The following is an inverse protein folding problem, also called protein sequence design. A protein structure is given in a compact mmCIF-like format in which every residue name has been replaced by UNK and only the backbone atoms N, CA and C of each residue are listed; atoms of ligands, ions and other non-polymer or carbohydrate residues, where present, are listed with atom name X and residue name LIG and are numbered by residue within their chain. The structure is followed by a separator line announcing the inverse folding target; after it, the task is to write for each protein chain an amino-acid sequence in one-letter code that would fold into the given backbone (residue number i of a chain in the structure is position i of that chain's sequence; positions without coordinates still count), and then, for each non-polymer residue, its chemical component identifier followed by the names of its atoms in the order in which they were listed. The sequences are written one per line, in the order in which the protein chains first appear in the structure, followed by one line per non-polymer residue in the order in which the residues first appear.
data_IF_117013204353
#
_entry.id   IF_117013204353
#
_cell.length_a   1.000
_cell.length_b   1.000
_cell.length_c   1.000
_cell.angle_alpha   90.00
_cell.angle_beta   90.00
_cell.angle_gamma   90.00
#
_symmetry.space_group_name_H-M   'P 1'
#
loop_
_entity.id
_entity.type
_entity.pdbx_description
1 polymer ?
#
# COMPACT_ATOMS: atom_id res chain seq x y z
N UNK A 1 -4.54 -10.17 -0.33
CA UNK A 1 -5.14 -9.85 -2.16
C UNK A 1 -3.86 -10.11 -2.76
N UNK A 2 -4.23 -11.46 -3.89
CA UNK A 2 -3.36 -11.59 -4.43
C UNK A 2 -3.51 -10.51 -5.72
N UNK A 3 -2.29 -10.46 -6.37
CA UNK A 3 -2.40 -9.73 -7.69
C UNK A 3 -1.43 -10.68 -8.81
N UNK A 4 -1.83 -10.57 -9.73
CA UNK A 4 -1.40 -11.68 -11.02
C UNK A 4 -1.13 -10.23 -12.49
N UNK A 5 -0.37 -9.93 -13.01
CA UNK A 5 -0.17 -9.17 -14.51
C UNK A 5 0.64 -9.83 -15.14
N UNK A 6 0.01 -10.22 -16.28
CA UNK A 6 0.57 -10.61 -17.65
C UNK A 6 1.22 -9.95 -18.13
N UNK A 7 2.00 -9.99 -19.32
CA UNK A 7 2.75 -9.29 -20.46
C UNK A 7 1.60 -8.65 -21.15
N UNK A 8 1.56 -7.26 -21.18
CA UNK A 8 0.54 -6.52 -22.14
C UNK A 8 -0.97 -6.32 -21.72
N UNK A 9 -0.78 -6.55 -20.35
CA UNK A 9 -2.40 -6.99 -19.86
C UNK A 9 -2.02 -5.20 -19.19
N UNK A 10 -3.31 -4.62 -19.59
CA UNK A 10 -3.80 -3.45 -19.08
C UNK A 10 -5.57 -3.66 -18.25
N UNK A 11 -5.52 -4.77 -17.79
CA UNK A 11 -6.78 -4.75 -17.26
C UNK A 11 -6.41 -4.52 -15.86
N UNK A 12 -4.91 -4.99 -15.77
CA UNK A 12 -4.68 -5.03 -14.10
C UNK A 12 -3.70 -4.31 -13.76
N UNK A 13 -4.09 -2.81 -13.72
CA UNK A 13 -3.57 -1.99 -13.92
C UNK A 13 -4.00 -1.25 -12.01
N UNK A 14 -3.64 -1.07 -11.33
CA UNK A 14 -3.38 -0.22 -9.97
C UNK A 14 -2.63 1.35 -10.31
N UNK A 15 -3.40 2.21 -11.20
CA UNK A 15 -2.85 3.32 -11.23
C UNK A 15 -2.23 4.12 -10.07
N UNK A 16 -1.07 5.56 -10.30
CA UNK A 16 -0.35 6.15 -9.09
C UNK A 16 -1.89 6.39 -8.35
N UNK A 17 -1.65 6.10 -6.79
CA UNK A 17 -2.45 6.22 -5.47
C UNK A 17 -1.69 6.54 -4.46
N UNK A 18 -2.04 6.67 -3.17
CA UNK A 18 -2.07 6.11 -1.94
C UNK A 18 -2.87 5.88 -1.48
N UNK A 19 -2.51 4.38 -0.84
CA UNK A 19 -3.67 3.99 -0.32
C UNK A 19 -4.95 4.72 1.15
N UNK A 20 -4.52 5.77 1.59
CA UNK A 20 -5.04 6.40 2.77
C UNK A 20 -6.23 7.68 1.60
N UNK A 21 -5.97 7.51 0.29
CA UNK A 21 -6.90 8.13 -0.07
C UNK A 21 -8.04 7.29 -0.60
N UNK A 22 -8.32 6.06 -0.13
CA UNK A 22 -8.69 4.93 -0.89
C UNK A 22 -9.62 4.66 0.53
N UNK A 23 -9.70 5.03 1.89
CA UNK A 23 -10.24 5.04 3.18
C UNK A 23 -9.38 3.98 3.71
N UNK A 24 -8.07 3.57 3.59
CA UNK A 24 -7.32 3.24 4.49
C UNK A 24 -6.96 4.37 5.72
N UNK A 25 -6.18 3.77 6.82
CA UNK A 25 -5.57 4.74 7.90
C UNK A 25 -4.25 5.12 7.72
N UNK A 26 -3.72 5.89 7.81
CA UNK A 26 -2.14 6.53 8.14
C UNK A 26 -1.32 5.57 9.07
N UNK A 27 -1.86 4.83 9.59
CA UNK A 27 -1.12 4.01 10.51
C UNK A 27 -1.10 2.66 10.35
N UNK A 28 -0.65 2.19 8.97
CA UNK A 28 -0.58 0.89 8.58
C UNK A 28 0.45 0.56 7.32
N UNK A 29 0.84 -0.38 7.53
CA UNK A 29 2.39 -0.91 6.74
C UNK A 29 1.64 -2.31 5.63
N UNK A 30 2.36 -1.66 4.18
CA UNK A 30 2.11 -3.01 3.25
C UNK A 30 3.25 -3.91 3.32
N UNK A 31 3.07 -5.52 3.45
CA UNK A 31 4.35 -6.34 2.88
C UNK A 31 3.98 -6.88 1.74
N UNK A 32 4.24 -6.16 0.63
CA UNK A 32 4.51 -7.17 -0.78
C UNK A 32 5.55 -8.04 -0.81
N UNK A 33 4.89 -8.95 -1.36
CA UNK A 33 5.57 -10.08 -1.42
C UNK A 33 5.32 -11.05 -3.23
N UNK A 34 6.55 -10.41 -3.40
CA UNK A 34 6.44 -11.00 -4.89
C UNK A 34 6.74 -12.45 -4.74
N UNK A 35 5.97 -13.22 -5.49
CA UNK A 35 6.13 -14.74 -5.75
C UNK A 35 6.75 -15.71 -7.01
N UNK A 36 7.72 -14.23 -7.71
CA UNK A 36 8.50 -14.35 -9.09
C UNK A 36 9.22 -13.00 -8.52
N UNK A 37 10.57 -13.25 -9.45
CA UNK A 37 11.49 -11.55 -9.61
C UNK A 37 10.57 -10.79 -10.07
N UNK A 38 10.72 -9.60 -9.71
CA UNK A 38 10.21 -8.57 -9.91
C UNK A 38 11.14 -7.64 -10.32
N UNK A 39 11.28 -6.72 -11.45
CA UNK A 39 11.99 -5.71 -12.00
C UNK A 39 11.02 -5.12 -13.46
N UNK A 40 11.61 -3.35 -13.34
CA UNK A 40 11.26 -2.90 -14.27
C UNK A 40 9.84 -2.21 -14.65
N UNK A 41 9.11 -2.64 -15.60
CA UNK A 41 7.48 -2.66 -15.36
C UNK A 41 7.01 -4.10 -15.20
N UNK A 42 7.34 -4.75 -14.90
CA UNK A 42 6.85 -6.22 -14.44
C UNK A 42 6.71 -5.96 -12.37
N UNK A 43 7.38 -4.88 -11.88
CA UNK A 43 7.27 -4.55 -10.67
C UNK A 43 6.37 -3.32 -10.73
N UNK A 44 6.20 -3.05 -9.15
CA UNK A 44 5.65 -1.60 -9.14
C UNK A 44 6.86 -0.70 -8.91
N UNK A 45 5.96 0.73 -9.16
CA UNK A 45 6.67 1.96 -8.60
C UNK A 45 6.43 2.83 -7.15
N UNK A 46 7.45 3.14 -6.40
CA UNK A 46 7.31 4.30 -5.27
C UNK A 46 7.66 5.74 -5.88
N UNK A 47 6.91 6.69 -5.22
CA UNK A 47 7.21 8.24 -5.12
C UNK A 47 8.50 8.27 -4.14
N UNK A 48 9.57 8.63 -3.92
CA UNK A 48 10.36 8.87 -2.63
C UNK A 48 9.82 9.95 -1.81
N UNK A 49 10.04 9.34 -0.75
CA UNK A 49 9.02 10.58 0.28
C UNK A 49 9.21 12.07 0.11
N UNK A 50 10.17 12.61 0.11
CA UNK A 50 10.14 14.17 -0.85
C UNK A 50 9.54 14.48 -1.66
N UNK A 51 9.66 13.70 -2.95
CA UNK A 51 8.73 14.64 -3.91
C UNK A 51 7.15 14.05 -4.09
N UNK A 52 6.73 13.07 -3.12
CA UNK A 52 5.39 12.41 -2.63
C UNK A 52 5.19 13.47 -1.50
N UNK A 53 5.72 14.23 -0.71
CA UNK A 53 5.42 14.87 0.29
C UNK A 53 5.13 16.65 -0.53
N UNK A 54 5.65 17.08 -1.48
CA UNK A 54 5.83 18.35 -2.31
C UNK A 54 4.14 18.01 -3.28
N UNK A 55 4.18 16.53 -4.16
CA UNK A 55 3.07 16.71 -5.00
C UNK A 55 2.03 17.03 -4.14
N UNK A 56 1.87 16.23 -2.91
CA UNK A 56 0.37 15.93 -1.80
C UNK A 56 0.65 16.95 -1.62
N UNK A 57 0.99 18.60 -1.25
CA UNK A 57 0.90 19.32 -0.56
C UNK A 57 0.09 20.28 -1.74
N UNK A 58 0.21 20.14 -3.20
CA UNK A 58 -0.48 20.88 -3.98
C UNK A 58 -1.55 19.60 -5.23
N UNK A 59 -1.67 18.45 -4.17
CA UNK A 59 -2.64 17.51 -4.90
C UNK A 59 -4.15 17.78 -5.33
N UNK A 60 -4.42 19.54 -4.50
CA UNK A 60 -5.56 20.51 -5.30
C UNK A 60 -5.54 20.58 -6.75
N UNK A 61 -3.96 20.85 -7.03
CA UNK A 61 -4.04 21.18 -8.68
C UNK A 61 -4.36 20.57 -9.65
N UNK A 62 -4.18 18.79 -9.18
CA UNK A 62 -5.01 17.92 -10.03
C UNK A 62 -6.63 17.22 -10.10
N UNK A 63 -7.29 18.35 -9.29
CA UNK A 63 -8.29 17.97 -9.47
C UNK A 63 -9.29 18.24 -10.69
N UNK A 64 -9.80 17.33 -11.30
CA UNK A 64 -10.73 16.90 -12.39
C UNK A 64 -9.49 16.82 -13.66
N UNK A 65 -8.27 16.15 -13.69
CA UNK A 65 -7.56 15.60 -14.31
C UNK A 65 -7.67 14.05 -13.89
N UNK A 66 -6.32 13.40 -15.08
CA UNK A 66 -6.33 12.27 -14.68
C UNK A 66 -5.80 11.43 -14.04
N UNK A 67 -5.32 10.13 -13.39
CA UNK A 67 -4.27 9.56 -12.63
C UNK A 67 -3.19 9.72 -13.35
N UNK A 68 -3.05 9.64 -14.98
CA UNK A 68 -2.23 9.91 -16.01
C UNK A 68 -1.43 10.80 -15.54
N UNK A 69 -2.20 11.90 -15.68
CA UNK A 69 -1.38 13.25 -15.77
C UNK A 69 -0.68 13.26 -14.37
N UNK A 70 -1.03 12.63 -12.84
CA UNK A 70 -0.59 12.98 -11.88
C UNK A 70 0.67 12.03 -11.93
N UNK A 71 0.51 10.99 -12.80
CA UNK A 71 1.41 9.55 -12.57
C UNK A 71 3.00 10.60 -13.72
N UNK A 72 2.88 11.39 -14.49
CA UNK A 72 3.78 11.90 -15.84
C UNK A 72 4.19 13.16 -15.19
N UNK A 73 3.77 13.46 -13.99
CA UNK A 73 4.58 14.61 -13.07
C UNK A 73 5.18 13.83 -12.07
N UNK A 74 5.23 12.94 -12.00
CA UNK A 74 6.25 12.30 -10.41
C UNK A 74 7.64 11.38 -11.26
N UNK A 75 6.92 10.79 -12.38
CA UNK A 75 7.50 9.67 -13.29
C UNK A 75 8.80 9.80 -13.10
N UNK A 76 9.43 10.75 -13.81
CA UNK A 76 11.27 11.31 -13.99
C UNK A 76 11.35 10.77 -12.37
N UNK A 77 10.81 10.67 -10.95
CA UNK A 77 11.48 10.39 -10.10
C UNK A 77 11.12 9.12 -9.53
N UNK A 78 10.23 8.24 -9.85
CA UNK A 78 10.05 6.74 -9.62
C UNK A 78 11.24 6.03 -9.18
N UNK A 79 11.00 5.53 -8.47
CA UNK A 79 11.34 4.48 -7.69
C UNK A 79 10.58 2.94 -8.19
N UNK A 80 11.23 2.10 -9.26
CA UNK A 80 10.85 0.87 -9.29
C UNK A 80 11.87 -0.26 -9.18
N UNK A 81 10.52 -0.90 -8.40
CA UNK A 81 11.13 -1.69 -7.35
C UNK A 81 11.71 -3.21 -8.09
N UNK A 82 13.14 -3.50 -7.64
CA UNK A 82 13.87 -4.12 -7.83
C UNK A 82 13.90 -5.44 -7.21
N UNK A 83 13.29 -6.24 -6.96
CA UNK A 83 13.22 -7.65 -5.68
C UNK A 83 13.50 -8.92 -6.27
N UNK A 84 14.37 -9.61 -5.92
CA UNK A 84 14.43 -11.02 -6.23
C UNK A 84 13.39 -11.83 -5.88
N UNK A 85 12.88 -13.51 -6.17
CA UNK A 85 12.00 -13.67 -5.62
C UNK A 85 12.58 -14.59 -4.23
N UNK A 86 11.97 -14.95 -2.96
CA UNK A 86 12.60 -15.06 -1.34
C UNK A 86 12.69 -13.93 -1.26
N UNK A 87 12.20 -12.28 -1.82
CA UNK A 87 12.21 -11.36 -1.13
C UNK A 87 11.02 -10.66 -0.73
N UNK A 88 11.02 -9.98 -0.16
CA UNK A 88 9.51 -9.12 0.56
C UNK A 88 9.95 -7.37 0.65
N UNK A 89 8.97 -6.54 0.47
CA UNK A 89 8.82 -5.55 0.11
C UNK A 89 8.03 -4.78 1.64
N UNK A 90 8.54 -4.04 2.51
CA UNK A 90 7.78 -3.38 3.59
C UNK A 90 8.05 -2.13 2.95
N UNK A 91 6.54 -1.72 2.64
CA UNK A 91 6.80 -0.17 2.73
C UNK A 91 5.28 0.79 2.99
N UNK A 92 5.87 2.30 3.21
CA UNK A 92 5.11 3.25 3.84
C UNK A 92 3.80 3.27 2.62
N UNK A 93 2.23 3.22 3.19
CA UNK A 93 1.73 2.80 1.93
C UNK A 93 0.97 4.48 1.86
N UNK A 94 1.23 5.12 2.98
CA UNK A 94 0.89 6.81 2.67
C UNK A 94 1.87 7.21 1.35
N UNK A 95 2.78 7.33 1.15
CA UNK A 95 3.40 7.19 -0.20
C UNK A 95 2.96 6.91 -1.50
N UNK A 96 3.29 7.78 -3.37
CA UNK A 96 2.20 7.34 -3.85
C UNK A 96 2.92 6.27 -4.85
N UNK A 97 2.25 5.15 -5.22
CA UNK A 97 2.97 3.70 -5.69
C UNK A 97 1.57 3.29 -6.72
N UNK A 98 2.20 2.08 -7.37
CA UNK A 98 0.93 1.88 -8.61
C UNK A 98 2.34 0.89 -9.59
N UNK A 99 1.25 0.59 -10.63
CA UNK A 99 1.78 0.05 -11.66
C UNK A 99 1.33 0.38 -12.88
N UNK A 100 2.53 -0.16 -14.00
CA UNK A 100 2.20 0.61 -15.47
C UNK A 100 1.40 -1.39 -16.38
N UNK A 101 1.55 -1.11 -17.34
CA UNK A 101 1.28 -2.44 -18.09
C UNK A 101 2.82 -2.85 -18.22
N UNK A 102 2.86 -4.34 -17.70
CA UNK A 102 3.90 -5.25 -17.59
C UNK A 102 4.78 -5.09 -19.15
N UNK A 103 5.39 -4.41 -19.90
CA UNK A 103 5.83 -5.19 -21.14
C UNK A 103 7.19 -5.68 -20.80
N UNK A 104 7.37 -6.49 -19.92
CA UNK A 104 8.53 -7.37 -20.17
C UNK A 104 7.52 -8.78 -20.43
N UNK A 105 8.43 -10.06 -20.77
CA UNK A 105 8.43 -11.15 -21.35
C UNK A 105 7.47 -11.82 -20.16
N UNK A 106 7.21 -11.61 -18.94
CA UNK A 106 6.98 -12.27 -17.74
C UNK A 106 5.69 -11.71 -16.97
N UNK A 107 5.01 -12.66 -16.32
CA UNK A 107 3.93 -12.62 -15.52
C UNK A 107 4.30 -12.03 -14.12
N UNK A 108 3.49 -11.37 -13.63
CA UNK A 108 3.86 -10.92 -12.38
C UNK A 108 2.90 -11.85 -11.31
N UNK A 109 3.19 -12.35 -10.06
CA UNK A 109 2.52 -12.57 -9.27
C UNK A 109 2.92 -12.27 -7.96
N UNK A 110 2.37 -11.16 -7.15
CA UNK A 110 2.38 -11.03 -5.84
C UNK A 110 1.35 -11.03 -5.09
N UNK A 111 1.23 -10.70 -3.95
CA UNK A 111 0.36 -10.95 -2.83
C UNK A 111 0.95 -9.55 -1.58
N UNK A 112 -0.45 -9.00 -1.06
CA UNK A 112 -0.22 -7.82 -0.15
C UNK A 112 -1.05 -8.24 1.18
N UNK A 113 -0.28 -8.17 2.07
CA UNK A 113 -0.28 -7.87 3.02
C UNK A 113 -0.36 -6.63 4.17
N UNK A 114 -1.44 -6.57 5.00
CA UNK A 114 -1.37 -5.17 5.66
C UNK A 114 -1.61 -5.23 7.39
N UNK A 115 -0.19 -4.89 7.80
CA UNK A 115 -0.13 -4.24 9.61
C UNK A 115 -0.61 -3.29 9.49
N UNK A 116 -0.88 -3.30 10.76
CA UNK A 116 -1.23 -1.62 11.65
C UNK A 116 -1.21 -2.54 13.40
N UNK A 117 -1.15 -1.27 14.43
CA UNK A 117 -1.08 -1.31 15.40
C UNK A 117 -2.66 -1.48 15.90
N UNK A 118 -3.11 -2.78 16.93
CA UNK A 118 -4.55 -3.00 17.61
C UNK A 118 -5.25 -1.97 17.74
N UNK A 119 -4.39 -0.81 18.33
CA UNK A 119 -5.14 0.48 19.13
C UNK A 119 -4.82 1.51 18.13
N UNK A 120 -4.53 1.31 16.91
CA UNK A 120 -4.37 2.37 15.82
C UNK A 120 -5.79 2.71 15.46
N UNK A 121 -5.71 4.47 14.62
CA UNK A 121 -7.16 4.64 14.03
C UNK A 121 -7.58 3.89 13.16
N UNK A 122 -8.90 3.73 12.79
CA UNK A 122 -9.00 3.14 11.93
C UNK A 122 -9.84 4.02 11.03
N UNK A 123 -10.10 4.04 9.41
CA UNK A 123 -10.68 4.21 9.07
C UNK A 123 -11.63 4.15 7.77
N UNK A 124 -12.19 3.83 6.95
CA UNK A 124 -13.00 2.73 6.44
C UNK A 124 -13.20 1.00 6.93
N UNK A 125 -11.74 0.70 6.79
CA UNK A 125 -11.61 -0.83 6.78
C UNK A 125 -11.00 -0.60 8.41
N UNK A 126 -11.96 -2.00 9.06
CA UNK A 126 -12.22 -1.87 10.60
C UNK A 126 -11.51 -3.40 11.33
N UNK A 127 -11.60 -2.98 12.49
CA UNK A 127 -11.39 -4.43 13.62
C UNK A 127 -12.73 -5.80 13.13
N UNK A 128 -12.40 -6.41 12.68
CA UNK A 128 -13.31 -7.87 12.37
C UNK A 128 -13.95 -7.82 10.95
N UNK A 129 -13.66 -6.45 10.16
CA UNK A 129 -14.17 -6.57 8.78
C UNK A 129 -12.75 -6.71 8.04
N UNK A 130 -12.09 -6.54 7.91
CA UNK A 130 -10.58 -6.08 7.08
C UNK A 130 -9.77 -6.42 7.75
N UNK A 131 -10.02 -6.51 9.29
CA UNK A 131 -8.66 -6.63 10.46
C UNK A 131 -8.73 -7.90 10.97
N UNK A 132 -7.88 -8.59 11.60
CA UNK A 132 -8.12 -9.38 12.76
C UNK A 132 -6.79 -9.16 13.73
N UNK A 133 -6.96 -9.12 14.98
CA UNK A 133 -5.70 -9.32 15.94
C UNK A 133 -4.71 -10.56 15.70
N UNK A 134 -3.36 -10.66 15.04
CA UNK A 134 -2.60 -11.52 15.10
C UNK A 134 -1.81 -12.03 16.41
N UNK A 135 -1.72 -10.75 17.03
CA UNK A 135 -0.80 -11.09 18.54
C UNK A 135 -1.04 -9.79 19.21
N UNK A 136 -2.12 -10.05 20.11
CA UNK A 136 -2.01 -9.10 21.23
C UNK A 136 -1.02 -8.80 22.07
N UNK A 137 -0.51 -7.68 22.29
CA UNK A 137 0.34 -7.92 24.18
C UNK A 137 -0.48 -7.60 25.39
N UNK A 138 0.61 -8.25 26.52
CA UNK A 138 0.26 -8.73 27.33
C UNK A 138 -0.79 -7.66 28.07
N UNK A 139 -0.38 -6.50 28.07
CA UNK A 139 -0.62 -5.41 28.93
C UNK A 139 -2.70 -5.12 28.14
N UNK A 140 -2.65 -5.09 26.39
CA UNK A 140 -3.16 -4.91 25.76
C UNK A 140 -4.59 -6.17 26.17
N UNK A 141 -3.89 -7.46 26.19
CA UNK A 141 -5.43 -8.19 26.73
C UNK A 141 -5.94 -8.26 28.61
N UNK A 142 -4.65 -7.60 28.97
CA UNK A 142 -5.24 -7.24 30.75
C UNK A 142 -6.34 -6.29 30.58
N UNK A 143 -6.14 -5.07 29.77
CA UNK A 143 -6.52 -4.07 29.54
C UNK A 143 -7.95 -3.85 29.04
N UNK A 144 -8.14 -5.13 27.86
CA UNK A 144 -9.54 -5.69 27.46
C UNK A 144 -10.42 -6.15 28.01
N UNK A 145 -9.53 -7.12 28.60
CA UNK A 145 -10.40 -8.17 30.09
C UNK A 145 -10.78 -7.29 31.28
N UNK A 146 -10.51 -5.85 30.90
CA UNK A 146 -10.66 -5.08 32.44
C UNK A 146 -11.90 -4.48 32.81
N UNK A 147 -12.43 -4.58 33.56
CA UNK A 147 -14.45 -3.88 34.01
C UNK A 147 -13.76 -3.35 35.07
N UNK A 148 -14.26 -1.90 35.06
CA UNK A 148 -14.39 -0.92 36.19
C UNK A 148 -16.06 -1.71 37.00
N UNK A 149 -14.58 -1.64 38.44
CA UNK A 149 -15.66 -2.06 39.56
C UNK A 149 -16.67 -0.89 39.73
N UNK A 150 -18.45 -1.36 39.91
CA UNK A 150 -19.37 -0.68 40.14
C UNK A 150 -19.03 0.50 41.19
N UNK A 151 -19.74 1.22 41.74
CA UNK A 151 -19.14 2.84 42.64
C UNK A 151 -17.80 3.48 42.28
N UNK A 152 -16.82 3.13 41.67
CA UNK A 152 -16.20 3.72 40.82
C UNK A 152 -16.72 4.96 40.21
#
# INVERSE_FOLDING_TARGET
NLSIQLPGDDSSLLPIHCDVWDGDSPFEMVLWLPLVDCFKTKSMFLAPPEVNAEVQARLKEFRGRSTDDLFEEVEPHLIWIDIPYGNALLFNQNVMHGNRINVESETRWTMNCRFKGAFTPYAEKRLGEFFEPITLRAASRIGLSYELPDGF
#
